data_IF_584747384214
#
_entry.id   IF_584747384214
#
_cell.length_a   1.000
_cell.length_b   1.000
_cell.length_c   1.000
_cell.angle_alpha   90.00
_cell.angle_beta   90.00
_cell.angle_gamma   90.00
#
_symmetry.space_group_name_H-M   'P 1'
#
loop_
_entity.id
_entity.type
_entity.pdbx_description
1 polymer ?
#
# COMPACT_ATOMS: atom_id res chain seq x y z
N UNK A 1 5.01 -10.80 14.33
CA UNK A 1 4.14 -10.57 15.14
C UNK A 1 3.18 -11.15 15.31
N UNK A 2 2.25 -12.34 15.27
CA UNK A 2 1.17 -12.88 15.57
C UNK A 2 0.71 -12.44 16.40
N UNK A 3 -0.89 -11.25 16.18
CA UNK A 3 -1.55 -10.80 17.05
C UNK A 3 -0.59 -9.60 17.39
N UNK A 4 -0.25 -8.95 16.78
CA UNK A 4 0.14 -7.20 16.98
C UNK A 4 -0.70 -6.72 16.26
N UNK A 5 -1.41 -6.06 17.24
CA UNK A 5 -2.70 -4.63 16.76
C UNK A 5 -2.26 -3.14 16.31
N UNK A 6 -2.75 -2.34 15.72
CA UNK A 6 -2.10 -0.99 15.76
C UNK A 6 -2.53 -0.16 16.96
N UNK A 7 -2.96 -0.42 18.14
CA UNK A 7 -2.90 -0.07 19.48
C UNK A 7 -1.08 -0.85 19.74
N UNK A 8 -1.06 -1.82 19.75
CA UNK A 8 0.36 -1.97 20.19
C UNK A 8 1.10 -1.39 19.51
N UNK A 9 1.07 -1.25 18.33
CA UNK A 9 2.20 -0.71 17.75
C UNK A 9 2.57 0.67 18.19
N UNK A 10 1.45 1.54 18.52
CA UNK A 10 1.26 2.74 18.71
C UNK A 10 1.65 3.48 20.25
N UNK A 11 1.74 1.72 20.96
CA UNK A 11 2.14 1.87 22.14
C UNK A 11 3.35 1.83 22.21
N UNK A 12 4.23 0.98 21.46
CA UNK A 12 5.64 0.95 21.25
C UNK A 12 6.36 2.05 20.34
N UNK A 13 5.54 2.86 19.75
CA UNK A 13 5.76 4.15 19.00
C UNK A 13 5.84 5.03 20.60
N UNK A 14 5.28 5.15 21.20
CA UNK A 14 5.29 5.75 22.45
C UNK A 14 6.15 5.65 23.36
N UNK A 15 6.44 4.04 24.00
CA UNK A 15 7.78 3.89 24.71
C UNK A 15 8.61 4.07 24.22
N UNK A 16 9.12 3.79 23.22
CA UNK A 16 10.46 4.31 22.21
C UNK A 16 10.60 5.23 21.92
N UNK A 17 10.23 6.65 21.68
CA UNK A 17 10.34 7.77 21.37
C UNK A 17 9.73 9.05 21.97
N UNK A 18 9.36 8.49 23.46
CA UNK A 18 9.01 9.57 24.35
C UNK A 18 9.62 10.34 24.64
N UNK A 19 11.32 10.77 24.56
CA UNK A 19 12.35 11.57 24.69
C UNK A 19 12.71 12.27 24.00
N UNK A 20 12.31 11.33 22.75
CA UNK A 20 12.94 12.07 21.30
C UNK A 20 11.47 13.43 21.42
N UNK A 21 13.11 14.81 20.98
CA UNK A 21 12.10 16.11 20.67
C UNK A 21 11.75 16.04 19.82
N UNK A 22 11.49 15.28 18.64
CA UNK A 22 10.52 15.44 17.29
C UNK A 22 9.47 14.22 16.96
N UNK A 23 8.53 13.68 18.29
CA UNK A 23 8.11 12.96 18.97
C UNK A 23 6.69 13.41 19.67
N UNK A 24 5.70 13.50 19.69
CA UNK A 24 4.83 13.94 20.48
C UNK A 24 3.77 13.18 20.66
N UNK A 25 3.41 12.84 21.52
CA UNK A 25 1.85 12.08 21.83
C UNK A 25 0.63 13.40 22.06
N UNK A 26 -0.07 13.08 21.11
CA UNK A 26 -1.25 13.94 21.56
C UNK A 26 -2.09 14.29 22.74
N UNK A 27 -2.15 15.32 22.92
CA UNK A 27 -2.83 15.66 24.20
C UNK A 27 -4.16 15.25 24.86
N UNK A 28 -5.46 14.97 23.88
CA UNK A 28 -6.07 14.10 23.90
C UNK A 28 -5.79 12.44 23.39
N UNK A 29 -6.23 11.60 24.59
CA UNK A 29 -6.36 9.96 24.19
C UNK A 29 -6.80 9.47 22.47
N UNK A 30 -6.08 9.53 21.70
CA UNK A 30 -6.50 9.95 20.62
C UNK A 30 -5.47 8.41 19.96
N UNK A 31 -6.28 7.82 19.14
CA UNK A 31 -5.19 6.80 18.15
C UNK A 31 -3.96 7.31 17.13
N UNK A 32 -3.03 7.88 17.72
CA UNK A 32 -2.32 8.73 16.77
C UNK A 32 -1.11 9.40 17.58
N UNK A 33 0.00 9.75 17.15
CA UNK A 33 1.56 10.37 17.03
C UNK A 33 1.93 10.67 16.29
N UNK A 34 2.89 12.20 16.73
CA UNK A 34 2.76 13.50 15.64
C UNK A 34 4.09 13.17 15.73
N UNK A 35 4.75 13.47 14.40
CA UNK A 35 6.20 14.42 14.32
C UNK A 35 6.44 15.68 13.85
N UNK A 36 7.22 16.13 14.60
CA UNK A 36 7.93 17.31 13.98
C UNK A 36 8.86 17.55 12.97
N UNK A 37 7.90 17.36 11.63
CA UNK A 37 9.12 17.58 10.13
C UNK A 37 9.62 19.01 10.17
N UNK A 38 10.48 19.17 9.22
CA UNK A 38 11.19 20.35 8.91
C UNK A 38 10.15 21.03 8.52
N UNK A 39 9.18 20.79 7.71
CA UNK A 39 7.90 21.88 6.99
C UNK A 39 6.77 22.33 8.63
N UNK A 40 7.31 21.37 9.74
CA UNK A 40 6.14 21.63 10.37
C UNK A 40 5.71 20.55 11.25
N UNK A 41 4.60 20.14 12.25
CA UNK A 41 4.35 19.28 12.53
C UNK A 41 3.34 18.37 11.99
N UNK A 42 3.20 17.09 12.05
CA UNK A 42 2.28 16.22 11.17
C UNK A 42 1.63 15.22 12.32
N UNK A 43 0.44 14.84 12.03
CA UNK A 43 -0.32 13.97 13.08
C UNK A 43 -0.61 12.75 12.21
N UNK A 44 -0.20 11.49 12.52
CA UNK A 44 -0.92 10.18 11.79
C UNK A 44 -1.78 9.43 12.82
N UNK A 45 -2.85 9.16 12.10
CA UNK A 45 -3.33 8.57 12.90
C UNK A 45 -2.97 6.79 13.10
N UNK A 46 -3.14 6.05 13.72
CA UNK A 46 -2.30 4.34 13.68
C UNK A 46 -3.31 3.32 13.19
N UNK A 47 -5.11 4.02 12.73
CA UNK A 47 -6.15 3.07 12.00
C UNK A 47 -5.14 2.79 10.67
N UNK A 48 -5.02 1.10 10.56
CA UNK A 48 -5.07 1.00 9.71
C UNK A 48 -3.44 0.86 9.04
N UNK A 49 -3.08 1.24 9.80
CA UNK A 49 -1.26 1.42 9.70
C UNK A 49 -0.10 -0.14 9.42
N UNK A 50 -0.61 -0.66 10.17
CA UNK A 50 -0.61 -2.26 10.15
C UNK A 50 -0.69 -2.96 8.63
N UNK A 51 -1.79 -2.98 8.48
CA UNK A 51 -2.62 -3.36 7.14
C UNK A 51 -1.59 -3.19 6.18
N UNK A 52 -1.53 -1.14 6.30
CA UNK A 52 -0.99 -0.78 4.69
C UNK A 52 0.18 -1.01 4.79
N UNK A 53 0.91 -1.14 5.92
CA UNK A 53 2.71 -1.77 5.60
C UNK A 53 2.73 -3.69 5.35
N UNK A 54 1.57 -4.22 5.90
CA UNK A 54 2.33 -5.77 5.41
C UNK A 54 1.89 -6.08 3.94
N UNK A 55 1.45 -4.92 3.23
CA UNK A 55 1.40 -5.05 1.21
C UNK A 55 1.19 -6.21 1.29
N UNK A 56 0.04 -6.92 1.87
CA UNK A 56 -0.31 -8.37 1.72
C UNK A 56 -1.69 -8.12 0.70
N UNK A 57 -1.24 -9.04 -0.45
CA UNK A 57 -2.50 -9.27 -1.49
C UNK A 57 -3.46 -10.69 -0.94
N UNK A 58 -4.33 -10.59 -1.03
CA UNK A 58 -5.34 -11.47 -0.82
C UNK A 58 -5.12 -12.54 -1.49
N UNK A 59 -5.07 -13.68 -0.95
CA UNK A 59 -4.80 -15.26 -1.71
C UNK A 59 -5.86 -15.45 -2.45
N UNK A 60 -6.98 -14.91 -2.59
CA UNK A 60 -8.19 -15.12 -3.84
C UNK A 60 -7.44 -14.42 -4.79
N UNK A 61 -7.28 -13.05 -4.82
CA UNK A 61 -6.62 -12.07 -5.62
C UNK A 61 -5.40 -12.96 -6.25
N UNK A 62 -4.48 -13.49 -5.78
CA UNK A 62 -3.35 -13.94 -6.29
C UNK A 62 -3.54 -15.22 -7.02
N UNK A 63 -4.56 -15.79 -6.47
CA UNK A 63 -5.24 -17.19 -7.26
C UNK A 63 -5.79 -17.05 -8.82
N UNK A 64 -6.88 -15.62 -8.57
CA UNK A 64 -6.89 -15.09 -10.04
C UNK A 64 -6.35 -14.87 -10.97
N UNK A 65 -5.15 -14.26 -10.15
CA UNK A 65 -4.23 -13.37 -11.32
C UNK A 65 -3.36 -14.84 -11.75
N UNK A 66 -2.73 -15.73 -11.06
CA UNK A 66 -2.32 -16.66 -11.89
C UNK A 66 -3.25 -17.69 -12.30
N UNK A 67 -4.20 -17.78 -12.71
CA UNK A 67 -5.34 -18.21 -13.55
C UNK A 67 -5.48 -17.09 -14.45
N UNK A 68 -4.99 -16.24 -15.05
CA UNK A 68 -5.34 -15.54 -15.91
C UNK A 68 -5.41 -16.15 -17.46
N UNK A 69 -6.19 -15.18 -18.58
CA UNK A 69 -6.23 -15.73 -19.34
C UNK A 69 -4.87 -15.38 -20.59
N UNK A 70 -4.55 -14.63 -19.82
CA UNK A 70 -3.05 -13.51 -20.31
C UNK A 70 -1.58 -14.48 -20.06
N UNK A 71 -1.09 -14.65 -20.31
CA UNK A 71 0.04 -15.10 -20.03
C UNK A 71 1.30 -13.67 -19.39
N UNK A 72 1.03 -13.30 -19.92
CA UNK A 72 1.98 -11.41 -19.29
C UNK A 72 1.35 -11.47 -17.70
N UNK A 73 0.20 -11.66 -17.91
CA UNK A 73 -0.21 -11.68 -16.37
C UNK A 73 0.06 -12.69 -15.51
N UNK A 74 0.18 -13.77 -16.12
CA UNK A 74 0.72 -15.23 -14.97
C UNK A 74 1.94 -14.75 -14.72
N UNK A 75 2.72 -14.68 -15.39
CA UNK A 75 4.48 -14.50 -15.41
C UNK A 75 4.77 -13.47 -14.65
N UNK A 76 3.51 -12.04 -14.37
CA UNK A 76 3.97 -11.03 -13.62
C UNK A 76 3.67 -11.36 -12.28
N UNK A 77 2.95 -12.52 -11.56
CA UNK A 77 2.97 -12.87 -10.31
C UNK A 77 3.37 -13.95 -10.04
N UNK A 78 4.42 -15.04 -11.13
CA UNK A 78 4.64 -16.31 -10.96
C UNK A 78 6.48 -16.26 -11.01
N UNK A 79 7.02 -15.12 -11.06
CA UNK A 79 8.16 -15.25 -11.55
C UNK A 79 9.51 -15.25 -10.09
N UNK A 80 9.04 -14.88 -9.14
CA UNK A 80 9.93 -15.29 -7.98
C UNK A 80 9.04 -15.80 -5.86
N UNK A 81 9.00 -16.59 -5.94
CA UNK A 81 8.88 -16.89 -4.35
C UNK A 81 8.73 -16.03 -3.26
N UNK A 82 10.31 -15.28 -3.21
CA UNK A 82 11.02 -14.56 -2.41
C UNK A 82 10.34 -12.90 -2.94
N UNK A 83 10.66 -12.63 -4.68
CA UNK A 83 10.05 -11.49 -5.08
C UNK A 83 8.95 -11.09 -4.43
N UNK A 84 8.60 -10.32 -3.42
CA UNK A 84 7.38 -9.92 -2.93
C UNK A 84 6.86 -9.09 -4.55
N UNK A 85 5.46 -9.80 -4.71
CA UNK A 85 4.50 -9.96 -5.67
C UNK A 85 4.60 -8.33 -5.51
N UNK A 86 5.11 -6.80 -6.36
CA UNK A 86 4.41 -5.90 -6.39
C UNK A 86 3.99 -5.34 -7.18
N UNK A 87 2.81 -5.07 -6.54
CA UNK A 87 1.66 -4.41 -6.49
C UNK A 87 1.69 -3.03 -7.51
N UNK A 88 3.07 -2.26 -7.05
CA UNK A 88 3.10 -0.77 -8.09
C UNK A 88 2.96 -1.54 -9.72
N UNK A 89 3.63 -2.58 -10.10
CA UNK A 89 3.69 -3.22 -11.52
C UNK A 89 2.60 -3.79 -12.17
N UNK A 90 1.74 -4.25 -11.35
CA UNK A 90 0.24 -5.16 -11.90
C UNK A 90 -0.50 -4.15 -11.58
N UNK A 91 -0.46 -2.98 -11.00
CA UNK A 91 -1.48 -1.13 -11.32
C UNK A 91 -0.87 -0.90 -12.38
N UNK A 92 0.77 -0.70 -12.62
CA UNK A 92 1.34 0.06 -13.63
C UNK A 92 0.80 -0.44 -14.97
N UNK A 93 0.95 -1.95 -15.40
CA UNK A 93 0.73 -2.63 -16.19
C UNK A 93 -1.24 -2.32 -16.70
N UNK A 94 -2.07 -2.14 -15.56
CA UNK A 94 -3.75 -2.31 -16.01
C UNK A 94 -3.38 -0.79 -16.17
N UNK A 95 -2.55 -0.40 -15.49
CA UNK A 95 -3.13 1.51 -15.82
C UNK A 95 -2.49 1.55 -17.32
N UNK A 96 -1.41 1.06 -17.29
CA UNK A 96 -1.36 1.57 -19.17
C UNK A 96 -1.67 0.72 -20.11
N UNK A 97 -2.42 -0.75 -19.83
CA UNK A 97 -3.03 -0.93 -20.92
C UNK A 97 -4.50 -0.32 -21.18
N UNK A 98 -4.90 0.03 -20.38
CA UNK A 98 -6.51 0.23 -20.09
C UNK A 98 -6.36 1.50 -21.30
N UNK A 99 -5.46 2.71 -20.37
CA UNK A 99 -5.16 3.51 -21.35
C UNK A 99 -4.81 3.96 -22.64
N UNK A 100 -3.70 2.92 -23.40
CA UNK A 100 -4.00 3.14 -24.84
C UNK A 100 -4.85 1.94 -25.26
N UNK A 101 -5.81 1.20 -24.28
CA UNK A 101 -7.02 0.72 -25.45
C UNK A 101 -8.12 1.67 -25.75
N UNK A 102 -8.13 2.51 -24.53
CA UNK A 102 -9.01 3.89 -24.71
C UNK A 102 -8.85 4.95 -25.68
N UNK A 103 -7.23 5.15 -25.38
CA UNK A 103 -6.71 6.13 -26.70
C UNK A 103 -7.02 5.21 -27.79
N UNK A 104 -7.09 4.20 -28.23
CA UNK A 104 -6.79 3.58 -29.42
C UNK A 104 -8.56 3.34 -29.62
N UNK A 105 -9.58 3.17 -28.97
CA UNK A 105 -10.80 3.59 -29.31
C UNK A 105 -11.36 4.94 -29.59
N UNK A 106 -10.81 5.86 -28.60
CA UNK A 106 -11.03 7.33 -29.28
C UNK A 106 -10.57 7.64 -30.72
N UNK A 107 -9.71 7.32 -31.27
CA UNK A 107 -8.44 7.14 -32.14
C UNK A 107 -9.75 6.73 -33.30
N UNK A 108 -10.88 5.71 -32.94
CA UNK A 108 -11.28 5.15 -34.30
C UNK A 108 -12.46 5.43 -33.75
N UNK A 109 -13.02 5.88 -33.45
CA UNK A 109 -13.87 6.82 -33.17
C UNK A 109 -14.41 8.42 -33.98
N UNK A 110 -13.29 8.46 -33.26
CA UNK A 110 -12.57 10.23 -33.97
C UNK A 110 -12.75 10.35 -35.87
N UNK A 111 -12.38 8.91 -36.69
CA UNK A 111 -11.98 8.93 -38.04
C UNK A 111 -13.62 8.22 -38.54
N UNK A 112 -15.08 8.59 -38.34
CA UNK A 112 -15.85 8.37 -38.43
C UNK A 112 -16.50 9.48 -38.97
#
# INVERSE_FOLDING_TARGET
FPGATNETLLQKFNSVHKENNFYEIPQRREAAFIVRHYAGKVKYQVTEMREKNLDLMRQDIVGVLKNSSMAFVRELVGADPVAVFRWAIVRAFFRGYFAFHEAGRRQRLGRG
#
